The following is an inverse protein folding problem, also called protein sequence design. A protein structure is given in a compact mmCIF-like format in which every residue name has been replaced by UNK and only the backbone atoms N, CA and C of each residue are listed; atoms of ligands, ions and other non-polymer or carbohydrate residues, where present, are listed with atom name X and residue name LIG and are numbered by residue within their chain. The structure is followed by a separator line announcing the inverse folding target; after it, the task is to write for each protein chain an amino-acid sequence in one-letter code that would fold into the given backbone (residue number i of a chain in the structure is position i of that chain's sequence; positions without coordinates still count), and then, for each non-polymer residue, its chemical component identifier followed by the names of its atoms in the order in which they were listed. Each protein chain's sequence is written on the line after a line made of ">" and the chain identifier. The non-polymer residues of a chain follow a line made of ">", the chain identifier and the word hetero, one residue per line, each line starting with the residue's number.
data_IF_023989924761
#
_entry.id   IF_023989924761
#
_cell.length_a   1.000
_cell.length_b   1.000
_cell.length_c   1.000
_cell.angle_alpha   90.00
_cell.angle_beta   90.00
_cell.angle_gamma   90.00
#
_symmetry.space_group_name_H-M   'P 1'
#
loop_
_entity.id
_entity.type
_entity.pdbx_description
1 polymer ?
#
# COMPACT_ATOMS: atom_id res chain seq x y z
N UNK A 1 2.16 -11.59 27.16
CA UNK A 1 0.83 -10.15 27.34
C UNK A 1 0.52 -10.33 25.67
N UNK A 2 -0.08 -9.84 25.84
CA UNK A 2 -0.80 -9.78 23.93
C UNK A 2 -0.78 -8.23 23.81
N UNK A 3 -0.15 -7.96 22.69
CA UNK A 3 0.81 -6.41 22.31
C UNK A 3 -1.07 -5.45 21.77
N UNK A 4 -1.78 -6.03 21.09
CA UNK A 4 -3.15 -4.91 21.16
C UNK A 4 -3.57 -4.65 22.74
N UNK A 5 -3.38 -5.31 23.62
CA UNK A 5 -4.26 -4.92 25.20
C UNK A 5 -3.20 -3.10 25.54
N UNK A 6 -1.83 -3.90 24.88
CA UNK A 6 -1.17 -2.44 25.25
C UNK A 6 -0.89 -0.95 24.58
N UNK A 7 -0.96 -1.68 22.97
CA UNK A 7 -1.20 -0.38 22.07
C UNK A 7 -2.15 -0.47 21.13
N UNK A 8 -2.51 1.03 20.80
CA UNK A 8 -3.65 1.42 19.72
C UNK A 8 -3.16 1.24 18.38
N UNK A 9 -3.18 -0.19 17.73
CA UNK A 9 -3.13 -1.39 16.41
C UNK A 9 -4.41 -0.46 15.87
N UNK A 10 -3.93 -0.58 14.55
CA UNK A 10 -4.23 0.21 13.38
C UNK A 10 -5.78 -0.84 12.78
N UNK A 11 -4.70 -2.24 12.42
CA UNK A 11 -5.71 -3.16 12.57
C UNK A 11 -6.71 -2.86 13.48
N UNK A 12 -6.44 -3.77 14.68
CA UNK A 12 -7.41 -3.99 15.71
C UNK A 12 -8.54 -2.57 15.69
N UNK A 13 -8.11 -1.58 15.61
CA UNK A 13 -9.22 -0.31 15.40
C UNK A 13 -10.12 -0.87 14.53
N UNK A 14 -9.44 -0.77 13.43
CA UNK A 14 -10.13 -1.60 12.00
C UNK A 14 -11.40 -2.60 12.34
N UNK A 15 -11.08 -3.77 12.78
CA UNK A 15 -11.31 -4.86 12.95
C UNK A 15 -12.36 -4.48 14.18
N UNK A 16 -11.94 -3.92 15.19
CA UNK A 16 -13.52 -3.54 15.91
C UNK A 16 -14.70 -2.48 15.49
N UNK A 17 -14.39 -1.97 14.55
CA UNK A 17 -14.99 -0.68 13.46
C UNK A 17 -15.77 -1.17 12.76
N UNK A 18 -15.48 -2.07 11.76
CA UNK A 18 -16.29 -2.99 10.69
C UNK A 18 -16.52 -4.45 11.61
N UNK A 19 -15.86 -4.98 12.39
CA UNK A 19 -16.42 -6.29 12.77
C UNK A 19 -15.70 -7.20 11.68
N UNK A 20 -14.89 -6.96 10.89
CA UNK A 20 -13.77 -7.78 9.97
C UNK A 20 -12.78 -7.23 9.80
N UNK A 21 -11.96 -7.95 9.08
CA UNK A 21 -10.51 -7.58 8.96
C UNK A 21 -10.62 -6.89 7.81
N UNK A 22 -9.84 -5.60 7.92
CA UNK A 22 -9.43 -4.90 6.23
C UNK A 22 -8.03 -5.21 6.10
N UNK A 23 -8.12 -5.86 4.59
CA UNK A 23 -6.38 -5.85 4.04
C UNK A 23 -6.32 -4.74 3.12
N UNK A 24 -5.02 -4.01 3.57
CA UNK A 24 -4.48 -3.39 2.22
C UNK A 24 -4.23 -3.56 0.92
N UNK A 25 -4.45 -2.66 -0.12
CA UNK A 25 -4.19 -3.32 -1.22
C UNK A 25 -3.61 -2.38 -1.99
N UNK A 26 -2.18 -2.76 -2.10
CA UNK A 26 -1.13 -1.83 -2.98
C UNK A 26 -1.47 -1.29 -4.12
N UNK A 27 -1.27 -0.28 -4.67
CA UNK A 27 -1.85 0.18 -5.18
C UNK A 27 -0.41 1.23 -6.43
N UNK A 28 -0.66 1.37 -7.52
CA UNK A 28 0.73 2.04 -8.40
C UNK A 28 -0.13 3.22 -9.02
N UNK A 29 -0.04 4.65 -8.57
CA UNK A 29 -1.27 5.80 -8.94
C UNK A 29 -0.17 6.72 -10.24
N UNK A 30 1.04 6.19 -10.56
CA UNK A 30 1.55 6.57 -11.60
C UNK A 30 2.59 8.07 -11.19
N UNK A 31 2.61 7.86 -9.39
CA UNK A 31 3.68 8.79 -9.06
C UNK A 31 5.10 8.91 -9.19
N UNK A 32 5.47 10.03 -9.68
CA UNK A 32 7.19 10.12 -9.54
C UNK A 32 8.01 10.68 -8.61
N UNK A 33 9.00 10.30 -8.49
CA UNK A 33 9.71 10.80 -6.87
C UNK A 33 10.98 11.88 -7.54
N UNK A 34 10.72 12.92 -7.34
CA UNK A 34 11.91 13.91 -8.05
C UNK A 34 13.13 14.03 -7.32
N UNK A 35 13.01 12.94 -6.37
CA UNK A 35 14.85 12.76 -6.01
C UNK A 35 14.69 11.59 -5.99
N UNK A 36 14.83 10.55 -6.99
CA UNK A 36 15.15 9.31 -8.31
C UNK A 36 14.68 9.73 -9.61
N UNK A 37 13.90 10.70 -10.01
CA UNK A 37 14.05 11.20 -11.30
C UNK A 37 15.20 12.61 -11.90
N UNK A 38 15.80 12.98 -10.36
CA UNK A 38 16.77 13.90 -10.55
C UNK A 38 16.11 15.40 -10.55
N UNK A 39 15.14 15.70 -10.48
CA UNK A 39 14.96 17.25 -10.10
C UNK A 39 14.96 18.00 -9.29
N UNK A 40 14.84 17.10 -7.93
CA UNK A 40 15.66 17.72 -6.59
C UNK A 40 16.73 17.23 -5.65
N UNK A 41 16.76 15.69 -6.28
CA UNK A 41 17.84 15.24 -5.84
C UNK A 41 17.96 13.77 -6.40
N UNK A 42 19.46 13.34 -6.64
CA UNK A 42 19.75 12.39 -6.87
C UNK A 42 20.01 11.20 -6.61
N UNK A 43 20.10 10.27 -6.47
CA UNK A 43 20.29 9.05 -6.37
C UNK A 43 19.28 8.27 -4.87
N UNK A 44 18.11 8.63 -4.97
CA UNK A 44 17.13 8.22 -4.26
C UNK A 44 17.23 9.09 -2.84
N UNK A 45 16.12 8.56 -2.02
CA UNK A 45 16.35 8.69 -0.47
C UNK A 45 17.03 7.75 0.38
N UNK A 46 18.21 7.99 1.43
CA UNK A 46 18.86 7.10 1.93
C UNK A 46 17.47 6.21 2.55
N UNK A 47 16.93 6.18 2.99
CA UNK A 47 15.78 5.53 3.43
C UNK A 47 15.25 4.54 2.40
N UNK A 48 14.63 5.01 1.28
CA UNK A 48 13.76 4.48 0.15
C UNK A 48 14.99 2.78 0.02
N UNK A 49 13.51 1.99 0.66
CA UNK A 49 13.79 0.61 -0.55
C UNK A 49 12.95 0.20 -1.49
N UNK A 50 13.86 0.63 -2.41
CA UNK A 50 12.70 0.56 -3.90
C UNK A 50 12.27 -0.46 -4.22
N UNK A 51 13.12 -1.79 -3.73
CA UNK A 51 12.68 -3.39 -3.72
C UNK A 51 11.37 -3.31 -2.61
N UNK A 52 10.97 -2.58 -1.92
CA UNK A 52 9.90 -2.70 -1.50
C UNK A 52 8.27 -1.79 -2.40
N UNK A 53 8.92 -1.21 -3.68
CA UNK A 53 7.36 -0.87 -4.34
C UNK A 53 6.56 -1.73 -5.25
N UNK A 54 5.81 -1.26 -5.44
CA UNK A 54 4.69 -1.82 -5.91
C UNK A 54 5.25 -2.34 -7.70
N UNK A 55 4.77 -3.12 -8.02
CA UNK A 55 5.14 -3.65 -9.85
C UNK A 55 5.08 -2.36 -10.61
N UNK A 56 6.54 -1.93 -11.34
CA UNK A 56 6.25 -0.71 -12.13
C UNK A 56 4.94 -0.58 -13.49
N UNK A 57 5.25 -2.45 -13.54
CA UNK A 57 4.18 -2.81 -14.65
C UNK A 57 2.68 -2.18 -14.25
N UNK A 58 2.00 -2.09 -12.97
CA UNK A 58 0.67 -2.09 -12.49
C UNK A 58 0.38 -0.69 -12.79
N UNK A 59 1.90 0.29 -12.91
CA UNK A 59 1.19 1.71 -13.54
C UNK A 59 0.49 1.93 -15.16
N UNK A 60 0.52 0.49 -16.09
CA UNK A 60 -0.25 0.67 -17.29
C UNK A 60 -1.32 0.13 -17.29
N UNK A 61 -2.36 -0.35 -15.75
CA UNK A 61 -3.40 -0.53 -15.59
C UNK A 61 -4.21 0.78 -14.82
N UNK A 62 -5.20 0.75 -15.03
CA UNK A 62 -6.09 1.43 -14.17
C UNK A 62 -6.17 1.32 -12.88
N UNK A 63 -6.52 2.15 -12.29
CA UNK A 63 -6.33 2.00 -10.67
C UNK A 63 -8.11 1.30 -10.10
N UNK A 64 -9.11 1.02 -10.99
CA UNK A 64 -10.30 0.22 -10.85
C UNK A 64 -9.03 -1.27 -11.10
N UNK A 65 -9.02 -1.65 -12.24
CA UNK A 65 -7.93 -2.94 -12.81
C UNK A 65 -7.29 -3.14 -11.71
N UNK A 66 -6.61 -2.32 -11.32
CA UNK A 66 -5.77 -2.67 -10.44
C UNK A 66 -6.10 -3.27 -9.01
N UNK A 67 -7.53 -2.66 -8.22
CA UNK A 67 -8.23 -2.87 -7.39
C UNK A 67 -8.59 -4.13 -7.48
N UNK A 68 -9.10 -4.45 -8.83
CA UNK A 68 -10.13 -5.90 -9.14
C UNK A 68 -9.27 -6.84 -9.06
N UNK A 69 -7.95 -6.78 -9.61
CA UNK A 69 -6.66 -7.97 -9.31
C UNK A 69 -5.70 -7.95 -8.11
N UNK A 70 -6.18 -7.39 -7.58
CA UNK A 70 -5.57 -7.31 -5.92
C UNK A 70 -6.59 -7.68 -4.68
N UNK A 71 -7.74 -7.58 -4.98
CA UNK A 71 -8.53 -8.02 -4.03
C UNK A 71 -9.34 -9.15 -4.69
N UNK A 72 -8.94 -9.75 -5.88
CA UNK A 72 -8.91 -11.45 -6.39
C UNK A 72 -8.37 -12.22 -5.57
N UNK A 73 -6.99 -11.60 -5.53
CA UNK A 73 -5.96 -12.33 -4.47
C UNK A 73 -5.89 -12.68 -3.07
N UNK A 74 -6.85 -12.40 -2.58
CA UNK A 74 -7.06 -11.89 -0.99
C UNK A 74 -8.33 -12.65 -0.76
N UNK A 75 -7.99 -13.75 -0.24
CA UNK A 75 -9.35 -14.46 0.65
C UNK A 75 -9.71 -14.28 1.99
N UNK A 76 -8.77 -13.69 3.08
CA UNK A 76 -8.62 -13.40 4.23
C UNK A 76 -9.27 -12.53 4.67
N UNK A 77 -9.60 -11.38 3.56
CA UNK A 77 -10.74 -9.97 4.28
C UNK A 77 -11.92 -9.75 2.93
N UNK A 78 -12.69 -8.92 3.66
CA UNK A 78 -13.60 -8.69 2.25
C UNK A 78 -14.07 -7.10 2.43
N UNK A 79 -13.17 -6.44 2.74
CA UNK A 79 -12.75 -4.89 2.84
C UNK A 79 -11.26 -4.68 2.79
N UNK A 80 -11.32 -3.66 2.24
CA UNK A 80 -10.07 -3.05 1.54
C UNK A 80 -9.91 -1.56 1.93
N UNK A 81 -8.28 -1.62 1.89
CA UNK A 81 -7.51 0.04 2.22
C UNK A 81 -6.89 0.01 0.84
N UNK A 82 -7.25 1.08 -0.05
CA UNK A 82 -6.26 1.41 -0.95
C UNK A 82 -5.26 1.92 -0.50
N UNK A 83 -3.98 1.99 -0.95
CA UNK A 83 -2.64 2.25 -0.36
C UNK A 83 -1.90 2.33 -1.28
N UNK A 84 -1.99 3.06 -1.70
CA UNK A 84 -0.57 3.89 -2.79
C UNK A 84 0.68 3.52 -1.85
N UNK A 85 1.68 3.20 -2.64
CA UNK A 85 3.27 3.56 -2.19
C UNK A 85 3.51 4.51 -2.70
N UNK A 86 5.10 4.82 -2.05
CA UNK A 86 5.82 6.07 -2.53
C UNK A 86 6.57 5.14 -3.94
N UNK A 87 6.05 6.80 -4.85
CA UNK A 87 6.65 6.22 -5.82
C UNK A 87 5.48 5.16 -6.76
N UNK A 88 4.63 5.11 -6.43
CA UNK A 88 4.03 4.68 -6.87
C UNK A 88 2.79 5.09 -7.58
#
# INVERSE_FOLDING_TARGET
>A
MQLPQLVNMFGADLQRRYGEKIHKLTLHGGFGCPNRDGTLGRGGCTFCNVASFADEAMQRQSIGEQLAQQAARVDRARRYLAYFQAYT
#
